data_IF_580765273673
#
_entry.id   IF_580765273673
#
_cell.length_a   1.000
_cell.length_b   1.000
_cell.length_c   1.000
_cell.angle_alpha   90.00
_cell.angle_beta   90.00
_cell.angle_gamma   90.00
#
_symmetry.space_group_name_H-M   'P 1'
#
loop_
_entity.id
_entity.type
_entity.pdbx_description
1 polymer ?
#
# COMPACT_ATOMS: atom_id res chain seq x y z
N UNK A 1 58.72 17.81 40.44
CA UNK A 1 58.42 16.24 39.75
C UNK A 1 57.06 16.10 39.18
N UNK A 2 56.11 17.14 38.72
CA UNK A 2 54.83 17.47 38.56
C UNK A 2 54.26 17.52 37.38
N UNK A 3 55.29 18.08 36.36
CA UNK A 3 54.89 18.29 35.36
C UNK A 3 55.03 17.51 34.32
N UNK A 4 55.82 16.01 34.22
CA UNK A 4 55.94 15.09 33.81
C UNK A 4 54.62 14.21 33.65
N UNK A 5 53.69 14.16 34.61
CA UNK A 5 52.77 13.59 35.15
C UNK A 5 51.66 14.28 34.38
N UNK A 6 51.55 15.63 34.29
CA UNK A 6 50.35 16.20 33.80
C UNK A 6 50.56 16.44 32.25
N UNK A 7 51.48 16.01 31.44
CA UNK A 7 51.78 15.69 30.21
C UNK A 7 51.66 14.24 29.41
N UNK A 8 51.95 13.27 30.38
CA UNK A 8 51.46 12.02 30.20
C UNK A 8 49.95 11.86 30.04
N UNK A 9 49.17 12.51 31.35
CA UNK A 9 47.93 12.16 31.58
C UNK A 9 47.01 12.97 30.38
N UNK A 10 47.69 13.62 29.90
CA UNK A 10 47.17 15.00 28.56
C UNK A 10 47.43 13.57 27.10
N UNK A 11 48.28 13.32 27.16
CA UNK A 11 48.63 12.47 26.11
C UNK A 11 47.67 11.31 25.81
N UNK A 12 47.28 10.41 27.52
CA UNK A 12 46.76 9.37 27.15
C UNK A 12 45.15 9.89 26.52
N UNK A 13 44.87 10.82 27.75
CA UNK A 13 43.69 11.46 26.88
C UNK A 13 43.17 11.81 25.89
N UNK A 14 44.25 12.35 25.21
CA UNK A 14 44.20 12.37 23.45
C UNK A 14 43.64 10.91 22.57
N UNK A 15 45.19 10.25 23.15
CA UNK A 15 44.83 8.84 22.53
C UNK A 15 43.26 8.31 22.79
N UNK A 16 42.62 8.60 24.20
CA UNK A 16 41.61 8.12 24.27
C UNK A 16 40.00 8.67 23.71
N UNK A 17 40.94 9.60 23.88
CA UNK A 17 39.83 10.85 22.82
C UNK A 17 39.48 10.38 21.31
N UNK A 18 40.33 10.03 20.55
CA UNK A 18 41.12 9.44 19.31
C UNK A 18 40.28 8.61 18.85
N UNK A 19 40.13 7.18 19.72
CA UNK A 19 39.56 5.82 19.51
C UNK A 19 38.19 6.08 19.66
N UNK A 20 37.70 6.73 20.50
CA UNK A 20 36.07 7.33 20.83
C UNK A 20 35.36 7.91 19.60
N UNK A 21 36.39 8.57 19.14
CA UNK A 21 36.00 9.81 17.95
C UNK A 21 35.93 9.05 16.63
N UNK A 22 37.06 7.53 16.19
CA UNK A 22 37.11 7.14 15.33
C UNK A 22 35.74 5.92 15.76
N UNK A 23 35.51 5.33 16.59
CA UNK A 23 34.30 4.15 16.79
C UNK A 23 33.10 5.38 16.88
N UNK A 24 32.76 6.34 16.85
CA UNK A 24 31.70 7.33 16.84
C UNK A 24 31.94 7.58 15.58
N UNK A 25 32.71 8.00 14.57
CA UNK A 25 32.38 8.16 13.36
C UNK A 25 32.11 6.55 12.35
N UNK A 26 32.80 5.69 12.64
CA UNK A 26 32.07 4.48 12.30
C UNK A 26 30.94 4.41 12.60
N UNK A 27 30.46 4.42 13.80
CA UNK A 27 28.72 4.20 13.91
C UNK A 27 27.97 5.46 13.06
N UNK A 28 28.80 6.05 12.96
CA UNK A 28 27.87 7.25 12.33
C UNK A 28 27.22 6.95 10.64
N UNK A 29 28.82 6.50 10.43
CA UNK A 29 28.88 6.10 8.82
C UNK A 29 27.67 4.85 8.74
N UNK A 30 27.42 3.93 9.70
CA UNK A 30 26.65 3.20 9.66
C UNK A 30 25.18 3.54 9.65
N UNK A 31 24.60 4.42 10.31
CA UNK A 31 23.94 4.64 10.98
C UNK A 31 23.33 5.77 9.10
N UNK A 32 24.16 6.56 9.02
CA UNK A 32 23.89 7.16 7.64
C UNK A 32 23.40 6.30 6.40
N UNK A 33 24.14 5.22 6.23
CA UNK A 33 23.77 4.41 5.11
C UNK A 33 22.37 4.03 5.14
N UNK A 34 21.81 3.43 6.55
CA UNK A 34 20.60 2.84 7.31
C UNK A 34 19.38 4.32 6.81
N UNK A 35 19.68 5.27 7.24
CA UNK A 35 18.95 6.66 6.97
C UNK A 35 18.97 6.81 5.42
N UNK A 36 20.20 6.96 4.47
CA UNK A 36 19.98 6.93 3.36
C UNK A 36 19.76 6.15 2.30
N UNK A 37 19.45 4.90 2.74
CA UNK A 37 18.36 3.58 2.82
C UNK A 37 16.89 3.95 2.97
N UNK A 38 16.46 4.16 4.16
CA UNK A 38 15.09 4.37 4.29
C UNK A 38 14.41 5.32 4.11
N UNK A 39 15.10 6.64 3.58
CA UNK A 39 14.70 8.15 2.81
C UNK A 39 14.42 7.61 1.47
N UNK A 40 15.28 6.68 1.36
CA UNK A 40 14.78 6.22 -0.61
C UNK A 40 13.18 5.87 -0.84
N UNK A 41 12.14 7.24 -1.48
CA UNK A 41 11.56 6.74 -2.03
C UNK A 41 10.60 5.86 -1.77
N UNK A 42 11.58 4.55 -2.92
CA UNK A 42 11.25 3.03 -3.38
C UNK A 42 10.95 2.45 -1.92
N UNK A 43 11.71 2.89 -0.97
CA UNK A 43 11.96 1.76 0.65
C UNK A 43 10.75 2.40 1.43
N UNK A 44 10.24 4.03 1.47
CA UNK A 44 9.50 4.30 1.90
C UNK A 44 8.04 3.84 0.85
N UNK A 45 7.57 3.58 -0.04
CA UNK A 45 6.74 3.12 -0.80
C UNK A 45 6.81 1.47 -0.31
N UNK A 46 8.27 1.05 -0.88
CA UNK A 46 7.67 -0.31 -0.44
C UNK A 46 7.28 -1.03 1.16
N UNK A 47 7.82 -0.48 2.26
CA UNK A 47 7.19 -0.03 3.51
C UNK A 47 5.79 0.56 3.95
N UNK A 48 5.29 1.43 2.99
CA UNK A 48 3.88 2.06 3.12
C UNK A 48 2.94 0.84 2.30
N UNK A 49 3.68 -0.05 1.58
CA UNK A 49 2.53 -1.18 0.66
C UNK A 49 2.76 -2.43 1.42
N UNK A 50 3.43 -2.82 2.38
CA UNK A 50 4.14 -3.92 2.83
C UNK A 50 3.05 -3.86 4.23
N UNK A 51 2.90 -2.43 5.00
CA UNK A 51 2.00 -2.01 5.81
C UNK A 51 0.33 -2.26 5.46
N UNK A 52 0.30 -1.54 4.55
CA UNK A 52 -0.76 -2.18 3.67
C UNK A 52 -1.59 -3.45 3.56
N UNK A 53 -0.57 -4.24 2.88
CA UNK A 53 -0.92 -5.36 2.88
C UNK A 53 -0.69 -6.69 4.33
N UNK A 54 -0.02 -5.85 5.46
CA UNK A 54 -0.21 -6.98 6.21
C UNK A 54 -1.35 -6.36 7.52
N UNK A 55 -2.07 -5.29 7.27
CA UNK A 55 -3.10 -5.21 7.77
C UNK A 55 -4.76 -6.04 7.55
N UNK A 56 -4.77 -6.98 8.23
CA UNK A 56 -6.74 -7.23 7.66
C UNK A 56 -7.59 -7.07 7.13
N UNK A 57 -7.95 -5.22 7.64
CA UNK A 57 -8.64 -4.69 7.40
C UNK A 57 -8.70 -3.67 6.37
N UNK A 58 -7.45 -3.35 5.88
CA UNK A 58 -7.28 -3.02 4.35
C UNK A 58 -6.97 -4.23 3.28
N UNK A 59 -7.09 -5.50 3.35
CA UNK A 59 -7.13 -6.23 2.65
C UNK A 59 -8.49 -6.48 2.10
N UNK A 60 -9.67 -6.42 3.46
CA UNK A 60 -11.23 -6.27 2.84
C UNK A 60 -11.50 -5.21 2.48
N UNK A 61 -10.74 -4.07 2.81
CA UNK A 61 -11.26 -2.62 1.82
C UNK A 61 -10.46 -2.44 0.74
N UNK A 62 -9.50 -3.28 0.13
CA UNK A 62 -8.92 -3.29 -1.38
C UNK A 62 -9.88 -4.23 -2.21
N UNK A 63 -9.94 -5.61 -1.09
CA UNK A 63 -11.01 -6.24 -2.10
C UNK A 63 -12.08 -5.86 -2.47
N UNK A 64 -13.12 -5.19 -1.69
CA UNK A 64 -14.59 -4.75 -1.47
C UNK A 64 -14.37 -3.69 -2.64
N UNK A 65 -13.29 -2.54 -2.49
CA UNK A 65 -13.08 -1.85 -3.91
C UNK A 65 -12.86 -2.35 -4.72
N UNK A 66 -12.37 -3.14 -5.41
CA UNK A 66 -12.27 -4.15 -6.24
C UNK A 66 -13.13 -4.54 -7.10
N UNK A 67 -13.79 -5.28 -5.96
CA UNK A 67 -15.58 -5.99 -6.67
C UNK A 67 -16.50 -4.47 -6.49
N UNK A 68 -16.40 -3.29 -6.25
CA UNK A 68 -17.54 -2.19 -6.34
C UNK A 68 -16.98 -1.38 -7.46
N UNK A 69 -15.78 -1.33 -7.81
CA UNK A 69 -15.22 -0.88 -8.89
C UNK A 69 -15.45 -1.63 -10.00
N UNK A 70 -14.99 -3.04 -10.16
CA UNK A 70 -15.88 -4.05 -11.45
C UNK A 70 -17.19 -4.21 -11.31
N UNK A 71 -17.86 -4.30 -10.82
CA UNK A 71 -19.15 -4.34 -10.39
C UNK A 71 -20.01 -2.89 -10.88
N UNK A 72 -19.49 -1.92 -10.31
CA UNK A 72 -20.09 -0.57 -11.10
C UNK A 72 -19.56 -0.69 -12.52
N UNK A 73 -18.56 -1.05 -13.32
CA UNK A 73 -18.03 -0.91 -14.46
C UNK A 73 -19.11 -1.84 -15.10
N UNK A 74 -19.03 -2.99 -14.53
CA UNK A 74 -19.90 -3.80 -15.43
C UNK A 74 -21.51 -3.25 -15.61
N UNK A 75 -21.76 -3.32 -14.11
CA UNK A 75 -23.63 -2.62 -14.18
C UNK A 75 -23.54 -1.13 -15.30
N UNK A 76 -22.66 -0.48 -15.25
CA UNK A 76 -22.21 0.43 -16.32
C UNK A 76 -22.76 0.58 -17.59
N UNK A 77 -21.79 -0.54 -17.96
CA UNK A 77 -21.59 -1.08 -19.21
C UNK A 77 -22.61 -1.97 -19.45
N UNK A 78 -23.43 -2.90 -18.80
CA UNK A 78 -24.55 -3.42 -19.17
C UNK A 78 -25.98 -2.13 -18.94
N UNK A 79 -25.74 -0.93 -18.57
CA UNK A 79 -26.98 -0.20 -18.25
C UNK A 79 -26.79 1.05 -18.83
N UNK A 80 -26.37 1.37 -19.11
CA UNK A 80 -25.28 3.18 -19.95
C UNK A 80 -25.24 2.46 -21.07
N UNK A 81 -24.50 1.31 -21.22
CA UNK A 81 -23.51 1.40 -22.43
C UNK A 81 -24.70 0.94 -23.79
N UNK A 82 -24.47 1.84 -24.79
CA UNK A 82 -25.00 1.15 -26.41
C UNK A 82 -24.44 0.53 -26.81
N UNK A 83 -24.07 -0.71 -26.00
CA UNK A 83 -23.52 -2.68 -26.76
C UNK A 83 -23.96 -3.25 -27.70
N UNK A 84 -24.35 -3.03 -28.76
CA UNK A 84 -25.02 -4.54 -29.53
C UNK A 84 -25.35 -6.00 -29.00
N UNK A 85 -24.68 -5.83 -27.49
CA UNK A 85 -24.18 -7.42 -27.29
C UNK A 85 -25.52 -8.31 -26.78
N UNK A 86 -25.48 -9.44 -27.19
CA UNK A 86 -26.06 -10.17 -26.74
C UNK A 86 -26.82 -10.42 -25.82
N UNK A 87 -26.30 -10.24 -24.36
CA UNK A 87 -26.92 -9.97 -22.79
C UNK A 87 -27.63 -9.05 -23.03
N UNK A 88 -28.05 -8.01 -23.26
CA UNK A 88 -29.10 -7.01 -23.35
C UNK A 88 -30.33 -7.21 -23.36
N UNK A 89 -29.97 -8.32 -24.91
CA UNK A 89 -31.05 -8.79 -26.00
C UNK A 89 -31.74 -10.16 -24.99
N UNK A 90 -30.79 -11.07 -24.00
CA UNK A 90 -31.41 -11.83 -23.11
C UNK A 90 -31.94 -11.21 -21.88
N UNK A 91 -31.41 -10.07 -21.41
CA UNK A 91 -32.27 -9.82 -20.42
C UNK A 91 -33.48 -8.88 -20.92
N UNK A 92 -33.54 -8.39 -21.82
CA UNK A 92 -34.66 -7.62 -22.69
C UNK A 92 -35.83 -9.20 -22.67
N UNK A 93 -35.63 -10.01 -23.13
CA UNK A 93 -36.23 -11.29 -23.80
C UNK A 93 -36.97 -12.06 -22.18
N UNK A 94 -35.59 -11.54 -21.38
CA UNK A 94 -36.74 -12.38 -19.94
C UNK A 94 -37.81 -11.30 -19.53
N UNK A 95 -37.35 -10.35 -19.41
CA UNK A 95 -38.34 -9.23 -18.88
C UNK A 95 -39.62 -9.56 -19.53
N UNK A 96 -39.63 -9.35 -21.18
CA UNK A 96 -40.67 -9.42 -22.00
C UNK A 96 -41.72 -10.79 -22.01
N UNK A 97 -41.26 -11.76 -21.43
CA UNK A 97 -41.37 -13.19 -20.87
C UNK A 97 -42.31 -13.14 -19.47
N UNK A 98 -41.64 -12.81 -18.55
CA UNK A 98 -42.06 -12.69 -17.56
C UNK A 98 -42.92 -11.29 -17.22
N UNK A 99 -43.16 -10.53 -17.72
CA UNK A 99 -44.15 -9.53 -17.91
C UNK A 99 -45.55 -9.64 -19.09
N UNK A 100 -45.33 -10.42 -20.18
CA UNK A 100 -46.46 -11.33 -21.03
C UNK A 100 -46.74 -12.45 -20.02
N UNK A 101 -46.04 -13.13 -19.47
CA UNK A 101 -46.73 -14.23 -18.75
C UNK A 101 -47.59 -14.10 -17.40
N UNK A 102 -47.37 -12.61 -16.54
CA UNK A 102 -48.34 -12.03 -15.55
C UNK A 102 -49.27 -11.34 -16.25
N UNK A 103 -49.32 -10.35 -17.23
CA UNK A 103 -50.12 -10.01 -18.12
C UNK A 103 -51.31 -11.26 -18.45
N UNK A 104 -50.73 -12.18 -19.23
CA UNK A 104 -51.50 -13.29 -19.75
C UNK A 104 -52.70 -14.16 -17.87
N UNK A 105 -51.67 -13.55 -17.49
CA UNK A 105 -52.51 -14.68 -16.09
C UNK A 105 -53.47 -13.70 -15.43
N UNK A 106 -53.33 -11.97 -15.73
CA UNK A 106 -54.58 -11.12 -15.57
C UNK A 106 -55.58 -11.28 -16.64
N UNK A 107 -55.36 -11.33 -17.67
CA UNK A 107 -56.54 -11.67 -18.68
C UNK A 107 -57.26 -12.77 -18.86
N UNK A 108 -56.83 -13.86 -18.23
CA UNK A 108 -57.50 -15.40 -17.88
C UNK A 108 -58.40 -15.29 -16.84
N UNK A 109 -58.94 -14.30 -16.17
CA UNK A 109 -60.15 -14.28 -15.31
C UNK A 109 -61.20 -13.18 -14.89
#
# INVERSE_FOLDING_TARGET
>A
MEKGNATQNLSQTILLLEQKKTEELQSLQQQYLVVYESVKPLNLVKSALNKMTTSPDLKHNILNTVIGLSTGYISKKLLLGSTHNPIKRILGTVLQFAVTNLVARRNNN
#
